data_IF_441488924791
#
_entry.id   IF_441488924791
#
_cell.length_a   1.000
_cell.length_b   1.000
_cell.length_c   1.000
_cell.angle_alpha   90.00
_cell.angle_beta   90.00
_cell.angle_gamma   90.00
#
_symmetry.space_group_name_H-M   'P 1'
#
loop_
_entity.id
_entity.type
_entity.pdbx_description
1 polymer ?
#
# COMPACT_ATOMS: atom_id res chain seq x y z
N UNK A 1 -11.90 -19.72 -56.69
CA UNK A 1 -12.41 -18.48 -56.78
C UNK A 1 -13.61 -18.85 -55.69
N UNK A 2 -13.61 -18.74 -54.39
CA UNK A 2 -14.70 -18.96 -53.31
C UNK A 2 -14.49 -18.00 -51.85
N UNK A 3 -13.38 -17.37 -51.71
CA UNK A 3 -12.79 -16.89 -50.92
C UNK A 3 -13.00 -15.36 -50.95
N UNK A 4 -12.90 -14.46 -51.77
CA UNK A 4 -13.22 -13.38 -52.09
C UNK A 4 -14.47 -12.48 -51.94
N UNK A 5 -15.66 -13.27 -51.55
CA UNK A 5 -16.75 -12.96 -51.63
C UNK A 5 -17.42 -12.55 -49.57
N UNK A 6 -16.37 -13.10 -48.89
CA UNK A 6 -16.69 -12.80 -47.31
C UNK A 6 -16.13 -11.50 -46.57
N UNK A 7 -15.15 -10.67 -47.77
CA UNK A 7 -14.25 -9.29 -47.64
C UNK A 7 -15.44 -8.25 -47.56
N UNK A 8 -16.67 -8.09 -48.17
CA UNK A 8 -17.30 -7.05 -48.83
C UNK A 8 -18.72 -6.57 -47.95
N UNK A 9 -18.77 -7.10 -47.32
CA UNK A 9 -20.47 -7.52 -46.16
C UNK A 9 -20.28 -7.01 -44.92
N UNK A 10 -18.84 -6.50 -44.51
CA UNK A 10 -18.42 -6.03 -42.78
C UNK A 10 -17.93 -4.67 -42.54
N UNK A 11 -18.12 -3.59 -43.93
CA UNK A 11 -17.79 -2.67 -43.94
C UNK A 11 -18.70 -1.22 -43.64
N UNK A 12 -20.20 -1.89 -43.25
CA UNK A 12 -20.79 -0.77 -42.93
C UNK A 12 -21.48 -0.25 -41.79
N UNK A 13 -21.33 -1.32 -40.98
CA UNK A 13 -21.57 -1.09 -39.78
C UNK A 13 -20.93 -0.77 -38.13
N UNK A 14 -19.51 -0.32 -39.01
CA UNK A 14 -18.49 -0.37 -37.74
C UNK A 14 -18.31 1.47 -37.12
N UNK A 15 -19.03 2.26 -37.35
CA UNK A 15 -19.33 3.39 -36.95
C UNK A 15 -19.16 4.04 -35.88
N UNK A 16 -20.77 3.53 -35.13
CA UNK A 16 -21.50 3.69 -33.86
C UNK A 16 -21.03 2.80 -32.97
N UNK A 17 -20.17 1.87 -33.23
CA UNK A 17 -19.97 0.84 -32.36
C UNK A 17 -19.12 1.04 -31.26
N UNK A 18 -17.85 1.56 -31.95
CA UNK A 18 -17.04 2.26 -30.50
C UNK A 18 -17.11 3.15 -30.08
N UNK A 19 -18.16 3.99 -30.44
CA UNK A 19 -18.16 5.26 -29.78
C UNK A 19 -19.64 4.53 -28.38
N UNK A 20 -20.11 4.07 -28.52
CA UNK A 20 -21.17 3.24 -27.04
C UNK A 20 -20.26 2.43 -26.27
N UNK A 21 -19.22 1.38 -27.10
CA UNK A 21 -18.18 0.75 -26.55
C UNK A 21 -17.43 1.23 -25.97
N UNK A 22 -16.85 2.80 -26.10
CA UNK A 22 -16.00 3.80 -25.56
C UNK A 22 -16.45 4.43 -24.54
N UNK A 23 -17.44 4.84 -24.52
CA UNK A 23 -18.27 5.26 -23.49
C UNK A 23 -19.11 4.28 -22.22
N UNK A 24 -18.93 2.70 -22.45
CA UNK A 24 -19.32 1.86 -21.68
C UNK A 24 -18.27 1.68 -20.62
N UNK A 25 -16.78 1.33 -21.68
CA UNK A 25 -15.94 1.36 -21.26
C UNK A 25 -15.20 2.18 -20.43
N UNK A 26 -15.45 3.45 -20.83
CA UNK A 26 -15.04 4.47 -19.56
C UNK A 26 -15.76 4.93 -18.20
N UNK A 27 -16.97 4.53 -18.19
CA UNK A 27 -17.70 4.35 -16.96
C UNK A 27 -17.79 3.04 -16.26
N UNK A 28 -17.23 1.59 -16.32
CA UNK A 28 -16.60 0.73 -16.07
C UNK A 28 -15.28 0.81 -15.35
N UNK A 29 -14.76 1.10 -16.39
CA UNK A 29 -12.92 2.06 -16.06
C UNK A 29 -12.74 3.14 -14.55
N UNK A 30 -14.24 4.09 -14.91
CA UNK A 30 -14.34 5.24 -13.65
C UNK A 30 -14.66 4.62 -12.23
N UNK A 31 -15.87 3.23 -12.37
CA UNK A 31 -16.25 2.35 -11.44
C UNK A 31 -15.11 2.08 -10.76
N UNK A 32 -14.25 1.20 -11.69
CA UNK A 32 -13.29 0.59 -10.97
C UNK A 32 -12.01 1.46 -10.57
N UNK A 33 -11.88 2.44 -11.18
CA UNK A 33 -11.01 3.15 -10.35
C UNK A 33 -11.48 4.16 -9.26
N UNK A 34 -12.82 4.27 -8.82
CA UNK A 34 -13.39 4.66 -7.83
C UNK A 34 -13.41 3.41 -6.89
N UNK A 35 -13.60 2.58 -6.81
CA UNK A 35 -13.02 1.51 -6.10
C UNK A 35 -11.80 1.01 -5.25
N UNK A 36 -11.02 1.40 -6.31
CA UNK A 36 -9.28 1.57 -5.92
C UNK A 36 -9.00 3.06 -4.93
N UNK A 37 -9.94 4.24 -5.43
CA UNK A 37 -9.81 5.35 -4.45
C UNK A 37 -10.59 5.12 -3.01
N UNK A 38 -10.82 3.71 -3.04
CA UNK A 38 -11.53 3.14 -1.54
C UNK A 38 -10.68 2.63 -0.72
N UNK A 39 -9.20 2.51 -1.44
CA UNK A 39 -8.05 1.37 -0.52
C UNK A 39 -7.36 2.80 0.06
N UNK A 40 -7.64 2.76 1.69
CA UNK A 40 -6.33 4.14 1.86
C UNK A 40 -5.05 3.35 2.78
N UNK A 41 -4.02 4.09 2.41
CA UNK A 41 -2.71 3.25 2.94
C UNK A 41 -2.10 4.76 3.39
N UNK A 42 -2.35 4.07 4.92
CA UNK A 42 -1.56 5.48 5.26
C UNK A 42 -0.12 4.63 5.90
N UNK A 43 1.16 5.34 6.25
CA UNK A 43 2.56 4.52 5.88
C UNK A 43 2.76 2.85 6.52
N UNK A 44 2.06 2.65 7.63
CA UNK A 44 2.27 1.28 8.04
C UNK A 44 0.53 0.71 8.49
N UNK A 45 -0.26 0.92 7.49
CA UNK A 45 -1.96 0.33 7.87
C UNK A 45 -2.73 0.75 6.36
N UNK A 46 -3.31 -0.27 6.40
CA UNK A 46 -3.98 -0.50 4.86
C UNK A 46 -5.53 -0.56 5.33
N UNK A 47 -6.38 0.58 4.78
CA UNK A 47 -7.94 0.27 5.46
C UNK A 47 -8.46 0.20 4.14
N UNK A 48 -9.35 -0.91 3.78
CA UNK A 48 -10.27 -1.44 2.69
C UNK A 48 -11.95 -0.80 2.92
N UNK A 49 -12.21 -0.01 2.81
CA UNK A 49 -13.40 0.73 2.90
C UNK A 49 -14.50 0.30 1.74
N UNK A 50 -14.18 -0.70 1.02
CA UNK A 50 -15.07 -0.83 0.23
C UNK A 50 -16.09 -1.84 0.95
N UNK A 51 -16.11 -2.65 2.00
CA UNK A 51 -17.25 -2.86 2.21
C UNK A 51 -18.22 -1.69 3.01
N UNK A 52 -17.61 -0.55 2.81
CA UNK A 52 -18.93 0.56 3.13
C UNK A 52 -19.75 0.84 2.16
N UNK A 53 -19.76 0.51 0.98
CA UNK A 53 -20.58 0.80 -0.20
C UNK A 53 -21.68 0.17 0.66
N UNK A 54 -22.68 1.29 -0.07
CA UNK A 54 -24.26 1.10 0.08
C UNK A 54 -25.06 0.49 -1.20
N UNK A 55 -25.12 -0.64 -1.62
CA UNK A 55 -25.46 -0.46 -3.18
C UNK A 55 -27.47 -0.46 -3.02
N UNK A 56 -27.83 -0.29 -2.13
CA UNK A 56 -29.58 -0.11 -1.96
C UNK A 56 -30.28 0.96 -1.90
N UNK A 57 -29.47 1.62 -0.81
CA UNK A 57 -29.64 3.19 -0.39
C UNK A 57 -28.44 3.96 -0.05
N UNK A 58 -28.83 5.14 0.33
CA UNK A 58 -27.89 6.26 0.17
C UNK A 58 -27.81 6.33 1.78
N UNK A 59 -26.38 6.35 2.28
CA UNK A 59 -26.37 6.74 4.06
C UNK A 59 -27.14 8.13 4.37
N UNK A 60 -28.09 8.51 5.38
CA UNK A 60 -28.85 9.09 5.34
C UNK A 60 -28.54 9.61 6.98
N UNK A 61 -28.49 10.78 7.23
CA UNK A 61 -28.49 11.74 8.69
C UNK A 61 -29.07 13.02 8.85
N UNK A 62 -29.99 12.87 9.50
CA UNK A 62 -30.76 14.12 9.93
C UNK A 62 -30.20 14.83 11.29
N UNK A 63 -29.34 16.00 10.79
CA UNK A 63 -29.00 17.35 11.75
C UNK A 63 -29.98 17.86 12.05
N UNK A 64 -29.92 17.67 13.35
CA UNK A 64 -31.42 18.24 14.69
C UNK A 64 -30.93 19.65 14.32
N UNK A 65 -29.77 20.07 14.74
CA UNK A 65 -29.16 21.82 14.55
C UNK A 65 -29.95 22.46 13.18
N UNK A 66 -29.50 21.50 12.06
CA UNK A 66 -29.47 22.27 10.95
C UNK A 66 -30.43 22.17 10.04
N UNK A 67 -31.43 21.72 10.57
CA UNK A 67 -32.68 21.09 9.58
C UNK A 67 -32.31 20.33 8.26
N UNK A 68 -31.27 20.16 7.98
CA UNK A 68 -31.34 19.68 6.66
C UNK A 68 -30.69 18.35 6.75
N UNK A 69 -30.99 17.41 5.87
CA UNK A 69 -31.34 16.03 5.46
C UNK A 69 -29.68 15.76 4.49
N UNK A 70 -28.90 14.73 4.96
CA UNK A 70 -27.27 14.90 4.42
C UNK A 70 -27.88 13.18 3.38
N UNK A 71 -27.87 12.43 3.01
CA UNK A 71 -27.42 11.83 1.98
C UNK A 71 -25.97 11.35 1.42
N UNK A 72 -25.37 10.53 1.58
CA UNK A 72 -23.76 10.08 0.96
C UNK A 72 -23.41 8.49 0.66
N UNK A 73 -22.67 8.21 0.10
CA UNK A 73 -22.58 6.81 -0.20
C UNK A 73 -20.58 6.79 0.00
N UNK A 74 -20.35 5.51 0.11
CA UNK A 74 -18.86 5.34 0.06
C UNK A 74 -19.00 4.79 -0.95
N UNK A 75 -17.61 5.15 -1.61
CA UNK A 75 -17.13 4.31 -2.76
C UNK A 75 -18.02 4.17 -3.65
N UNK A 76 -18.86 4.57 -3.93
CA UNK A 76 -20.10 4.62 -4.79
C UNK A 76 -20.85 6.27 -5.07
N UNK A 77 -21.33 6.89 -6.12
CA UNK A 77 -22.11 8.20 -5.97
C UNK A 77 -23.06 7.38 -5.49
N UNK A 78 -24.33 8.82 -5.12
CA UNK A 78 -25.56 8.88 -4.44
C UNK A 78 -26.69 8.24 -5.01
N UNK A 79 -27.14 6.99 -5.09
CA UNK A 79 -28.06 7.26 -5.84
C UNK A 79 -29.19 8.01 -5.94
N UNK A 80 -29.17 8.87 -5.04
CA UNK A 80 -30.32 10.23 -5.12
C UNK A 80 -29.61 11.41 -5.47
N UNK A 81 -30.53 11.57 -7.19
CA UNK A 81 -30.10 12.81 -8.14
C UNK A 81 -30.56 13.67 -7.32
N UNK A 82 -29.91 15.33 -7.69
CA UNK A 82 -30.06 16.44 -7.19
C UNK A 82 -30.27 17.38 -8.11
N UNK A 83 -32.14 16.96 -8.58
CA UNK A 83 -33.00 17.92 -9.51
C UNK A 83 -32.91 17.18 -10.92
N UNK A 84 -32.76 17.88 -11.84
CA UNK A 84 -32.40 17.34 -13.58
C UNK A 84 -31.26 17.14 -13.98
N UNK A 85 -30.16 17.95 -13.30
CA UNK A 85 -28.75 17.40 -14.12
C UNK A 85 -28.47 16.41 -13.25
N UNK A 86 -28.04 15.17 -14.31
CA UNK A 86 -27.83 14.36 -13.72
C UNK A 86 -26.13 14.17 -13.51
N UNK A 87 -25.66 14.53 -13.42
CA UNK A 87 -24.12 14.34 -12.70
C UNK A 87 -24.22 14.15 -11.36
N UNK A 88 -23.47 13.12 -11.04
CA UNK A 88 -23.50 12.12 -9.75
C UNK A 88 -22.41 12.61 -8.76
N UNK A 89 -22.94 12.48 -7.39
CA UNK A 89 -21.99 13.26 -6.40
C UNK A 89 -21.95 12.16 -5.36
N UNK A 90 -20.75 12.16 -4.37
CA UNK A 90 -20.69 11.65 -3.32
C UNK A 90 -21.44 11.72 -2.13
N UNK A 91 -21.67 13.47 -2.02
CA UNK A 91 -22.83 13.39 -0.93
C UNK A 91 -23.57 14.76 -1.45
N UNK A 92 -24.80 14.68 -0.87
CA UNK A 92 -25.55 15.72 -1.44
C UNK A 92 -26.17 16.27 0.10
N UNK A 93 -26.96 17.40 0.20
CA UNK A 93 -27.76 17.58 1.03
C UNK A 93 -29.01 18.12 0.77
N UNK A 94 -30.18 17.99 1.27
CA UNK A 94 -31.24 18.44 1.16
C UNK A 94 -32.03 19.19 2.37
N UNK A 95 -32.49 19.86 1.79
CA UNK A 95 -33.26 20.93 3.11
C UNK A 95 -34.69 20.79 3.23
N UNK A 96 -35.56 21.64 4.10
CA UNK A 96 -36.69 21.45 3.84
C UNK A 96 -37.78 21.24 3.07
N UNK A 97 -37.43 21.93 2.33
CA UNK A 97 -38.12 22.91 0.81
C UNK A 97 -37.47 21.74 -0.03
N UNK A 98 -36.91 20.27 0.08
CA UNK A 98 -36.72 19.52 -0.60
C UNK A 98 -35.98 19.83 -2.08
N UNK A 99 -35.00 21.02 -1.42
CA UNK A 99 -34.03 21.86 -2.37
C UNK A 99 -32.91 21.29 -1.92
N UNK A 100 -32.13 20.26 -3.13
CA UNK A 100 -31.01 19.54 -2.79
C UNK A 100 -29.91 20.75 -3.17
N UNK A 101 -28.83 19.92 -2.75
CA UNK A 101 -27.43 21.10 -2.74
C UNK A 101 -26.12 19.68 -3.38
N UNK A 102 -25.40 19.79 -4.09
CA UNK A 102 -24.58 18.90 -4.48
C UNK A 102 -23.48 19.37 -3.31
N UNK A 103 -22.96 18.36 -2.24
CA UNK A 103 -21.07 18.65 -1.66
C UNK A 103 -20.59 18.31 -2.32
N UNK A 104 -20.08 17.58 -2.98
CA UNK A 104 -19.17 17.02 -3.51
C UNK A 104 -19.40 16.95 -5.16
N UNK A 105 -18.53 17.05 -5.81
CA UNK A 105 -18.36 16.68 -7.35
C UNK A 105 -17.75 15.34 -7.58
N UNK A 106 -18.17 14.91 -9.19
CA UNK A 106 -18.27 13.77 -9.64
C UNK A 106 -16.37 13.02 -9.92
N UNK A 107 -15.81 14.25 -9.45
CA UNK A 107 -14.29 14.06 -9.62
C UNK A 107 -13.43 13.12 -8.97
N UNK A 108 -13.07 12.03 -8.78
CA UNK A 108 -12.28 11.19 -8.11
C UNK A 108 -10.96 11.98 -7.54
N UNK A 109 -10.45 12.95 -8.47
CA UNK A 109 -9.22 13.81 -8.07
C UNK A 109 -9.65 14.53 -6.94
N UNK A 110 -10.68 14.73 -6.74
CA UNK A 110 -11.17 15.45 -5.59
C UNK A 110 -11.27 15.22 -4.04
N UNK A 111 -10.65 13.73 -4.27
CA UNK A 111 -10.89 12.83 -3.26
C UNK A 111 -9.48 12.81 -2.50
N UNK A 112 -9.47 13.57 -1.04
CA UNK A 112 -8.26 13.42 -0.55
C UNK A 112 -8.15 12.52 0.90
N UNK A 113 -7.57 11.53 0.84
CA UNK A 113 -7.54 10.37 1.83
C UNK A 113 -6.46 10.82 2.98
N UNK A 114 -6.66 10.80 4.01
CA UNK A 114 -5.77 10.88 4.91
C UNK A 114 -6.31 10.10 6.59
N UNK A 115 -5.15 9.52 7.02
CA UNK A 115 -5.37 9.18 8.39
C UNK A 115 -4.74 9.78 9.28
N UNK A 116 -5.59 10.22 10.21
CA UNK A 116 -5.31 11.04 11.76
C UNK A 116 -5.11 10.83 12.85
N UNK A 117 -5.30 10.89 13.94
CA UNK A 117 -5.03 10.44 15.21
C UNK A 117 -5.70 11.51 16.25
N UNK A 118 -6.74 11.55 17.03
CA UNK A 118 -7.20 12.14 17.92
C UNK A 118 -6.38 12.26 19.26
N UNK A 119 -6.37 13.54 20.00
CA UNK A 119 -6.00 13.98 21.13
C UNK A 119 -5.59 12.47 22.27
N UNK A 120 -6.57 11.43 22.23
CA UNK A 120 -6.56 10.37 23.24
C UNK A 120 -6.24 9.09 22.45
N UNK A 121 -5.51 9.26 21.09
CA UNK A 121 -5.14 7.84 20.21
C UNK A 121 -5.34 7.25 19.70
N UNK A 122 -6.89 7.90 20.13
CA UNK A 122 -7.78 7.13 18.61
C UNK A 122 -7.70 7.46 17.34
N UNK A 123 -7.42 6.21 16.29
CA UNK A 123 -7.19 6.71 14.81
C UNK A 123 -8.44 6.84 14.19
N UNK A 124 -8.30 7.90 13.05
CA UNK A 124 -9.83 7.13 12.54
C UNK A 124 -9.29 8.12 10.65
N UNK A 125 -10.23 7.58 9.66
CA UNK A 125 -9.95 7.76 8.35
C UNK A 125 -10.33 8.89 8.09
N UNK A 126 -10.20 9.56 7.68
CA UNK A 126 -10.39 11.20 7.25
C UNK A 126 -10.71 11.24 5.54
N UNK A 127 -11.58 11.04 4.85
CA UNK A 127 -12.06 11.53 3.44
C UNK A 127 -12.63 12.31 3.00
N UNK A 128 -11.82 13.81 2.33
CA UNK A 128 -12.25 15.13 2.27
C UNK A 128 -12.74 15.05 0.73
N UNK A 129 -13.99 15.37 0.66
CA UNK A 129 -14.49 15.53 -0.91
C UNK A 129 -14.57 17.09 -1.32
N UNK A 130 -14.24 17.32 -2.76
CA UNK A 130 -14.42 18.65 -3.04
C UNK A 130 -15.21 18.52 -4.14
N UNK A 131 -14.94 19.95 -4.51
CA UNK A 131 -15.88 20.52 -5.80
C UNK A 131 -17.51 20.45 -5.64
N UNK A 132 -18.28 20.33 -5.04
CA UNK A 132 -19.78 20.73 -4.96
C UNK A 132 -20.01 21.93 -5.80
N UNK A 133 -21.50 22.04 -5.61
CA UNK A 133 -22.02 23.29 -5.86
C UNK A 133 -21.25 24.65 -4.87
N UNK A 134 -21.84 25.61 -5.65
CA UNK A 134 -20.93 26.59 -4.83
C UNK A 134 -21.93 27.03 -3.66
N UNK A 135 -21.28 27.39 -2.46
CA UNK A 135 -22.00 27.49 -1.45
C UNK A 135 -22.77 29.46 -1.46
N UNK A 136 -23.98 29.48 -1.18
CA UNK A 136 -24.53 30.33 -0.88
C UNK A 136 -24.93 30.97 0.18
N UNK A 137 -24.25 30.45 1.23
CA UNK A 137 -24.74 30.51 2.57
C UNK A 137 -24.68 31.71 2.83
N UNK A 138 -25.10 32.61 3.82
CA UNK A 138 -24.93 34.09 4.37
C UNK A 138 -23.63 33.09 5.82
N UNK A 139 -22.72 33.99 5.53
CA UNK A 139 -21.26 33.72 6.29
C UNK A 139 -20.10 32.90 6.23
N UNK A 140 -20.50 32.73 4.51
CA UNK A 140 -19.03 31.89 4.08
C UNK A 140 -18.24 33.00 3.67
N UNK A 141 -16.56 32.86 4.30
CA UNK A 141 -16.04 33.79 4.30
C UNK A 141 -14.82 33.42 2.82
N UNK A 142 -15.25 32.90 1.81
CA UNK A 142 -15.34 33.12 0.21
C UNK A 142 -17.02 32.94 -0.47
N UNK A 143 -17.29 33.67 -1.37
CA UNK A 143 -17.83 33.78 -1.70
C UNK A 143 -18.33 32.77 -2.87
N UNK A 144 -17.00 32.30 -3.42
CA UNK A 144 -16.30 31.69 -4.59
C UNK A 144 -16.23 30.30 -4.24
N UNK A 145 -16.46 29.69 -2.94
CA UNK A 145 -16.07 28.27 -2.28
C UNK A 145 -16.99 27.73 -3.03
N UNK A 146 -16.75 26.67 -3.13
CA UNK A 146 -17.51 25.41 -3.25
C UNK A 146 -17.59 24.47 -2.13
N UNK A 147 -19.20 24.06 -1.92
CA UNK A 147 -19.43 22.67 -0.90
C UNK A 147 -17.88 21.92 -1.50
N UNK A 148 -17.92 21.27 -0.18
CA UNK A 148 -16.75 20.34 0.37
C UNK A 148 -17.60 19.64 1.60
N UNK A 149 -16.85 18.12 1.81
CA UNK A 149 -17.69 16.63 2.53
C UNK A 149 -16.33 16.96 3.29
N UNK A 150 -16.37 16.52 4.64
CA UNK A 150 -15.41 15.53 5.31
C UNK A 150 -15.67 14.32 5.66
N UNK A 151 -15.74 13.57 5.98
CA UNK A 151 -15.99 12.13 6.89
C UNK A 151 -15.30 11.69 7.10
N UNK A 152 -15.30 11.12 8.59
CA UNK A 152 -14.41 10.97 9.68
C UNK A 152 -14.84 9.63 10.27
N UNK A 153 -13.89 8.95 9.75
CA UNK A 153 -14.40 7.09 10.36
C UNK A 153 -13.66 6.54 11.23
N UNK A 154 -14.09 6.39 12.35
CA UNK A 154 -13.44 5.55 13.45
C UNK A 154 -13.57 4.13 13.08
N UNK A 155 -12.79 3.69 13.91
CA UNK A 155 -12.77 1.83 14.08
C UNK A 155 -13.41 1.44 15.30
N UNK A 156 -14.57 0.72 14.88
CA UNK A 156 -15.38 -0.10 16.11
C UNK A 156 -15.20 -1.50 15.77
N UNK A 157 -13.98 -1.90 16.68
CA UNK A 157 -13.88 -3.62 16.54
C UNK A 157 -14.99 -4.51 16.79
N UNK A 158 -15.87 -4.01 17.82
CA UNK A 158 -16.98 -4.80 18.20
C UNK A 158 -18.39 -4.83 17.20
N UNK A 159 -18.01 -4.35 16.43
CA UNK A 159 -19.12 -4.39 15.09
C UNK A 159 -19.08 -5.75 14.41
N UNK A 160 -20.48 -5.90 13.82
CA UNK A 160 -20.62 -6.91 12.60
C UNK A 160 -20.13 -6.30 11.30
N UNK A 161 -19.40 -6.83 10.38
CA UNK A 161 -19.49 -6.25 9.32
C UNK A 161 -20.51 -6.12 8.65
N UNK A 162 -21.43 -6.50 8.59
CA UNK A 162 -22.80 -6.17 7.90
C UNK A 162 -23.56 -5.12 8.58
N UNK A 163 -22.70 -4.64 9.58
CA UNK A 163 -23.83 -3.75 10.20
C UNK A 163 -23.98 -2.36 9.95
N UNK A 164 -24.88 -1.72 10.02
CA UNK A 164 -25.42 -0.21 8.99
C UNK A 164 -24.20 0.90 9.93
N UNK A 165 -23.93 2.02 8.98
CA UNK A 165 -22.80 2.41 9.28
C UNK A 165 -23.53 3.48 10.81
N UNK A 166 -22.58 3.37 11.61
CA UNK A 166 -23.40 4.38 12.56
C UNK A 166 -22.53 5.55 12.82
N UNK A 167 -23.46 6.67 12.76
CA UNK A 167 -23.17 7.71 11.98
C UNK A 167 -23.38 8.59 13.86
N UNK A 168 -22.21 9.66 14.21
CA UNK A 168 -22.59 10.05 15.42
C UNK A 168 -22.56 11.63 15.66
N UNK A 169 -22.17 12.00 14.76
CA UNK A 169 -22.15 13.63 15.11
C UNK A 169 -21.98 14.23 13.48
N UNK A 170 -22.96 15.28 13.09
CA UNK A 170 -22.70 16.17 12.35
C UNK A 170 -21.86 17.34 12.61
N UNK A 171 -20.75 18.02 12.56
CA UNK A 171 -20.36 19.18 12.91
C UNK A 171 -20.54 20.47 11.51
N UNK A 172 -20.90 21.01 11.65
CA UNK A 172 -21.39 22.26 11.29
C UNK A 172 -20.55 23.19 11.69
N UNK A 173 -19.25 23.40 11.82
CA UNK A 173 -18.05 24.17 11.89
C UNK A 173 -18.27 25.30 10.84
N UNK A 174 -17.99 25.01 9.67
CA UNK A 174 -18.51 25.60 8.32
C UNK A 174 -19.40 25.00 7.87
N UNK A 175 -20.23 26.22 6.91
CA UNK A 175 -21.60 25.51 6.63
C UNK A 175 -21.06 25.07 5.63
N UNK A 176 -20.33 25.48 4.87
CA UNK A 176 -19.73 25.01 3.40
C UNK A 176 -19.03 23.66 3.40
N UNK A 177 -18.34 23.12 4.58
CA UNK A 177 -17.75 22.18 4.59
C UNK A 177 -18.15 21.19 5.99
N UNK A 178 -19.32 20.26 5.91
CA UNK A 178 -20.02 19.89 7.30
C UNK A 178 -18.78 18.53 7.06
N UNK A 179 -18.74 18.42 8.49
CA UNK A 179 -17.50 16.94 9.25
C UNK A 179 -18.77 16.18 9.71
N UNK A 180 -18.96 15.41 8.90
CA UNK A 180 -19.96 13.76 9.45
C UNK A 180 -18.60 12.73 10.30
N UNK A 181 -18.75 13.01 11.08
CA UNK A 181 -18.20 11.36 12.19
C UNK A 181 -19.19 10.22 12.20
N UNK A 182 -18.52 9.11 11.43
CA UNK A 182 -19.02 8.09 11.55
C UNK A 182 -18.59 6.70 12.33
N UNK A 183 -18.75 5.88 12.37
CA UNK A 183 -17.90 4.66 13.41
C UNK A 183 -18.93 3.25 12.63
N UNK A 184 -17.29 2.27 11.77
CA UNK A 184 -17.58 1.03 10.99
C UNK A 184 -16.30 0.26 11.60
N UNK A 185 -16.78 -0.94 11.43
CA UNK A 185 -15.86 -2.16 11.42
C UNK A 185 -14.74 -1.97 10.23
N UNK A 186 -15.32 -2.00 9.34
CA UNK A 186 -14.64 -1.63 7.89
C UNK A 186 -13.73 -0.80 7.90
N UNK A 187 -13.99 0.57 8.91
CA UNK A 187 -12.98 1.54 9.22
C UNK A 187 -11.37 1.33 10.37
N UNK A 188 -11.45 -0.02 10.15
CA UNK A 188 -10.87 -0.62 10.87
C UNK A 188 -9.66 -0.92 9.77
N UNK A 189 -7.96 -0.97 10.34
CA UNK A 189 -7.13 -1.06 9.73
C UNK A 189 -7.01 -2.90 9.40
N UNK A 190 -7.15 -3.44 7.98
CA UNK A 190 -7.25 -4.50 7.99
C UNK A 190 -6.03 -5.66 8.11
N UNK A 191 -4.95 -4.50 7.83
CA UNK A 191 -3.43 -4.75 8.05
C UNK A 191 -2.89 -3.89 8.71
N UNK A 192 -2.77 -3.53 9.56
CA UNK A 192 -1.98 -2.40 10.57
C UNK A 192 -0.32 -3.75 10.19
N UNK A 193 0.66 -3.11 9.10
CA UNK A 193 2.19 -3.31 9.22
C UNK A 193 2.71 -3.58 10.63
N UNK A 194 2.13 -4.77 10.62
CA UNK A 194 2.70 -5.64 12.20
C UNK A 194 2.95 -4.44 12.75
N UNK A 195 2.20 -4.63 14.36
CA UNK A 195 2.68 -4.10 15.45
C UNK A 195 4.54 -4.04 15.39
N UNK A 196 4.87 -5.14 15.34
CA UNK A 196 6.75 -5.17 14.99
C UNK A 196 7.04 -3.58 13.99
N UNK A 197 6.44 -3.37 13.00
CA UNK A 197 6.75 -2.26 11.87
C UNK A 197 6.57 -0.85 12.98
N UNK A 198 5.63 -1.16 13.77
CA UNK A 198 5.55 0.20 14.30
C UNK A 198 6.33 0.42 15.58
N UNK A 199 6.40 -0.93 16.09
CA UNK A 199 7.77 -0.63 17.19
C UNK A 199 8.73 -0.38 16.54
N UNK A 200 9.21 -0.81 15.18
CA UNK A 200 10.39 -0.08 14.59
C UNK A 200 10.46 1.74 14.32
N UNK A 201 9.00 1.99 13.88
CA UNK A 201 9.05 3.56 14.24
C UNK A 201 9.22 3.77 15.69
N UNK A 202 8.32 3.80 16.80
CA UNK A 202 8.12 4.03 18.01
C UNK A 202 9.20 3.82 18.77
N UNK A 203 9.88 2.76 18.37
CA UNK A 203 11.82 2.94 19.33
C UNK A 203 12.87 3.03 18.30
N UNK A 204 13.18 4.01 18.23
CA UNK A 204 14.11 4.11 16.95
C UNK A 204 15.80 4.18 17.77
N UNK A 205 15.68 4.33 18.63
CA UNK A 205 16.77 4.27 19.65
C UNK A 205 17.29 3.05 19.79
N UNK A 206 17.01 2.00 19.57
CA UNK A 206 17.07 0.23 20.00
C UNK A 206 17.25 0.22 18.40
N UNK A 207 16.47 0.22 17.53
CA UNK A 207 16.75 -0.20 16.00
C UNK A 207 17.95 0.67 15.28
N UNK A 208 17.66 1.63 15.50
CA UNK A 208 19.14 2.09 14.52
C UNK A 208 19.99 2.24 14.70
N UNK A 209 20.52 1.72 15.95
CA UNK A 209 21.93 1.66 16.13
C UNK A 209 22.43 -0.52 15.51
N UNK A 210 21.46 -1.04 15.88
CA UNK A 210 21.23 -2.63 15.77
C UNK A 210 21.31 -2.63 13.48
N UNK A 211 20.13 -1.58 13.00
CA UNK A 211 20.73 -1.87 11.79
C UNK A 211 21.51 -0.92 11.26
N UNK A 212 22.41 0.09 11.85
CA UNK A 212 23.68 0.74 11.40
C UNK A 212 25.04 -0.18 11.29
N UNK A 213 24.93 -0.78 12.71
CA UNK A 213 25.96 -2.11 12.98
C UNK A 213 25.74 -3.01 11.76
N UNK A 214 24.35 -4.10 11.98
CA UNK A 214 24.00 -4.93 11.27
C UNK A 214 24.62 -4.58 9.70
N UNK A 215 23.69 -3.25 9.18
CA UNK A 215 24.22 -2.68 7.71
C UNK A 215 25.91 -3.01 7.12
N UNK A 216 26.33 -2.26 8.59
CA UNK A 216 27.74 -2.00 8.06
C UNK A 216 28.42 -3.86 7.78
N UNK A 217 28.22 -4.63 8.95
CA UNK A 217 28.45 -6.13 8.83
C UNK A 217 28.23 -6.59 7.27
N UNK A 218 26.95 -6.69 7.19
CA UNK A 218 26.27 -6.91 6.04
C UNK A 218 26.84 -6.67 5.14
N UNK A 219 27.64 -5.58 4.45
CA UNK A 219 27.95 -4.09 3.71
C UNK A 219 29.25 -4.73 3.37
N UNK A 220 29.92 -4.97 4.37
CA UNK A 220 31.57 -5.02 4.21
C UNK A 220 32.22 -6.76 4.44
N UNK A 221 31.12 -7.82 5.16
CA UNK A 221 31.49 -8.86 5.39
C UNK A 221 30.36 -10.15 5.48
N UNK A 222 29.18 -9.36 4.20
CA UNK A 222 28.08 -9.87 4.11
C UNK A 222 28.43 -11.34 3.51
N UNK A 223 29.45 -11.70 2.30
CA UNK A 223 29.51 -13.27 1.69
C UNK A 223 29.88 -14.38 3.02
N UNK A 224 30.82 -13.71 4.27
CA UNK A 224 30.80 -14.21 4.88
C UNK A 224 29.69 -14.78 6.14
N UNK A 225 28.90 -14.13 6.23
CA UNK A 225 27.95 -14.18 7.36
C UNK A 225 26.15 -14.56 6.12
N UNK A 226 26.92 -14.73 5.14
CA UNK A 226 25.72 -14.93 3.91
C UNK A 226 24.73 -16.20 4.74
N UNK A 227 25.62 -17.66 4.84
CA UNK A 227 25.14 -18.45 5.33
C UNK A 227 23.82 -18.34 6.58
N UNK A 228 24.57 -17.64 7.72
CA UNK A 228 23.80 -17.33 8.97
C UNK A 228 22.46 -16.43 8.31
N UNK A 229 22.89 -15.13 7.56
CA UNK A 229 21.89 -14.00 7.34
C UNK A 229 20.85 -14.41 6.51
N UNK A 230 20.55 -15.73 5.75
CA UNK A 230 19.83 -16.19 4.92
C UNK A 230 19.16 -17.20 5.81
N UNK A 231 19.80 -17.75 6.56
CA UNK A 231 19.04 -18.75 8.04
C UNK A 231 18.11 -17.72 8.60
N UNK A 232 18.77 -16.57 9.29
CA UNK A 232 17.78 -16.24 9.92
C UNK A 232 16.49 -15.05 9.34
N UNK A 233 16.87 -14.85 8.23
CA UNK A 233 15.92 -14.23 7.19
C UNK A 233 14.93 -15.66 7.16
N UNK A 234 15.41 -16.86 6.54
CA UNK A 234 14.43 -17.66 6.69
C UNK A 234 13.32 -18.18 7.68
N UNK A 235 14.06 -17.96 8.78
CA UNK A 235 13.30 -17.90 10.28
C UNK A 235 12.36 -17.21 10.06
N UNK A 236 12.44 -15.68 9.80
CA UNK A 236 11.29 -14.75 10.01
C UNK A 236 10.57 -15.09 8.86
N UNK A 237 10.65 -15.70 7.88
CA UNK A 237 9.71 -15.66 6.62
C UNK A 237 8.88 -16.85 6.73
N UNK A 238 9.54 -17.89 7.12
CA UNK A 238 8.34 -19.37 7.67
C UNK A 238 7.75 -19.14 8.57
N UNK A 239 7.94 -17.72 9.89
CA UNK A 239 7.73 -18.04 10.72
C UNK A 239 6.74 -17.13 10.58
N UNK A 240 6.69 -15.99 10.02
CA UNK A 240 5.70 -14.77 8.99
C UNK A 240 5.01 -15.44 8.71
N UNK A 241 5.09 -16.38 7.76
CA UNK A 241 4.36 -17.04 6.85
C UNK A 241 2.98 -17.49 7.78
N UNK A 242 3.74 -18.48 8.28
CA UNK A 242 2.99 -19.29 9.50
C UNK A 242 1.92 -18.53 10.32
N UNK A 243 2.60 -17.31 10.61
CA UNK A 243 1.88 -16.35 11.90
C UNK A 243 0.40 -16.12 10.39
N UNK A 244 0.51 -15.85 9.65
CA UNK A 244 0.04 -14.90 8.43
C UNK A 244 -1.08 -16.08 8.11
N UNK A 245 -0.81 -17.36 7.78
CA UNK A 245 -2.25 -18.47 7.85
C UNK A 245 -2.72 -18.45 9.09
N UNK A 246 -2.38 -18.72 10.52
CA UNK A 246 -3.00 -18.59 11.20
C UNK A 246 -3.74 -17.69 11.40
N UNK A 247 -3.57 -16.52 11.39
CA UNK A 247 -4.22 -15.04 11.13
C UNK A 247 -5.26 -14.93 10.43
N UNK A 248 -5.21 -15.26 9.16
CA UNK A 248 -6.36 -15.60 8.08
C UNK A 248 -7.37 -16.51 8.03
N UNK A 249 -6.94 -17.77 8.81
CA UNK A 249 -7.41 -19.11 9.23
C UNK A 249 -8.92 -18.66 10.43
N UNK A 250 -8.98 -17.81 10.73
CA UNK A 250 -10.24 -17.55 11.91
C UNK A 250 -9.82 -18.10 12.91
N UNK A 251 -8.78 -18.33 13.32
CA UNK A 251 -8.43 -19.33 14.45
C UNK A 251 -8.11 -17.98 15.64
N UNK A 252 -7.58 -16.99 14.99
CA UNK A 252 -7.50 -15.75 15.64
C UNK A 252 -8.61 -15.34 16.08
N UNK A 253 -10.22 -15.10 15.15
CA UNK A 253 -10.94 -14.38 15.58
C UNK A 253 -12.22 -14.95 16.62
N UNK A 254 -11.82 -16.35 16.46
CA UNK A 254 -12.86 -17.27 17.28
C UNK A 254 -12.42 -17.45 18.91
N UNK A 255 -10.73 -16.93 18.69
CA UNK A 255 -10.15 -16.39 20.16
C UNK A 255 -10.91 -15.42 21.04
N UNK A 256 -11.08 -14.16 20.20
CA UNK A 256 -11.39 -13.01 20.33
C UNK A 256 -12.84 -12.78 20.61
N UNK A 257 -13.88 -13.91 20.12
CA UNK A 257 -14.80 -13.78 20.81
C UNK A 257 -15.34 -14.11 21.82
N UNK A 258 -14.35 -15.02 22.18
CA UNK A 258 -14.51 -16.04 23.61
C UNK A 258 -14.28 -15.32 24.86
N UNK A 259 -14.95 -14.17 25.15
CA UNK A 259 -14.68 -13.92 26.70
C UNK A 259 -14.15 -14.41 27.79
N UNK A 260 -13.83 -15.24 27.78
CA UNK A 260 -13.28 -16.12 29.08
C UNK A 260 -11.82 -15.66 29.04
N UNK A 261 -11.27 -15.13 29.83
CA UNK A 261 -9.90 -14.33 30.11
C UNK A 261 -8.98 -14.77 29.59
N UNK A 262 -8.62 -16.47 30.02
CA UNK A 262 -7.85 -17.45 30.30
C UNK A 262 -7.46 -18.22 29.30
N UNK A 263 -8.70 -18.70 28.58
CA UNK A 263 -7.87 -19.52 26.85
C UNK A 263 -7.06 -18.81 25.82
N UNK A 264 -7.27 -17.43 25.72
CA UNK A 264 -7.04 -16.71 24.73
C UNK A 264 -5.80 -16.57 24.60
N UNK A 265 -4.84 -16.12 25.70
CA UNK A 265 -4.08 -16.55 25.95
C UNK A 265 -2.52 -17.41 25.37
N UNK A 266 -3.35 -18.86 26.00
CA UNK A 266 -2.56 -19.99 25.54
C UNK A 266 -2.28 -20.13 23.72
N UNK A 267 -3.57 -20.23 23.46
CA UNK A 267 -3.49 -19.93 22.17
C UNK A 267 -3.08 -19.00 21.19
N UNK A 268 -2.63 -17.85 21.99
CA UNK A 268 -1.58 -16.97 20.91
C UNK A 268 -0.21 -17.30 21.32
N UNK A 269 0.30 -17.73 22.73
CA UNK A 269 1.76 -18.52 22.86
C UNK A 269 1.85 -19.81 22.06
N UNK A 270 1.06 -20.86 21.67
CA UNK A 270 1.27 -21.72 21.18
C UNK A 270 1.22 -21.68 19.61
N UNK A 271 0.60 -20.49 19.01
CA UNK A 271 0.96 -20.25 17.76
C UNK A 271 2.06 -19.88 17.41
N UNK A 272 2.63 -19.03 18.54
CA UNK A 272 4.07 -18.25 18.22
C UNK A 272 4.76 -19.39 18.46
N UNK A 273 4.68 -20.19 19.44
CA UNK A 273 6.40 -21.64 19.47
C UNK A 273 5.77 -22.31 18.28
N UNK A 274 4.60 -22.64 17.72
CA UNK A 274 4.66 -23.45 16.47
C UNK A 274 5.35 -22.64 15.11
N UNK A 275 4.84 -21.51 14.90
CA UNK A 275 5.19 -20.23 13.99
C UNK A 275 7.04 -20.34 14.25
N UNK A 276 7.52 -20.67 15.48
CA UNK A 276 8.95 -20.17 15.78
C UNK A 276 9.83 -21.51 15.38
N UNK A 277 8.77 -22.59 15.26
CA UNK A 277 9.51 -24.02 15.35
C UNK A 277 9.61 -24.45 13.85
N UNK A 278 8.68 -23.99 13.03
CA UNK A 278 8.44 -24.10 11.74
C UNK A 278 9.45 -22.75 10.83
N UNK A 279 9.48 -21.58 11.39
CA UNK A 279 10.52 -20.74 10.80
C UNK A 279 11.71 -21.44 11.10
N UNK A 280 12.17 -21.59 12.20
CA UNK A 280 13.54 -22.03 12.60
C UNK A 280 13.99 -23.42 11.65
N UNK A 281 13.10 -24.33 11.42
CA UNK A 281 13.20 -25.31 10.60
C UNK A 281 13.31 -24.84 8.93
N UNK A 282 12.53 -23.78 8.57
CA UNK A 282 12.79 -23.34 7.05
C UNK A 282 14.27 -22.78 7.16
N UNK A 283 14.58 -22.04 7.74
CA UNK A 283 15.80 -20.66 8.26
C UNK A 283 16.74 -22.73 8.13
N UNK A 284 17.01 -23.38 8.77
CA UNK A 284 18.02 -24.29 8.71
C UNK A 284 17.64 -24.90 7.36
N UNK A 285 16.96 -25.50 6.08
CA UNK A 285 16.68 -25.92 5.45
C UNK A 285 17.54 -24.74 4.39
N UNK A 286 17.19 -23.59 4.43
CA UNK A 286 17.82 -22.60 3.63
C UNK A 286 19.39 -22.05 3.95
N UNK A 287 19.49 -22.40 4.80
CA UNK A 287 21.41 -22.23 5.82
C UNK A 287 21.96 -23.54 4.81
N UNK A 288 21.56 -24.81 5.15
CA UNK A 288 22.25 -25.82 3.79
C UNK A 288 21.58 -25.48 2.65
N UNK A 289 20.49 -24.94 1.99
CA UNK A 289 21.02 -24.88 0.56
C UNK A 289 20.92 -23.41 -0.12
N UNK A 290 22.16 -23.20 0.50
CA UNK A 290 22.48 -21.57 0.07
C UNK A 290 22.18 -21.20 -1.63
N UNK A 291 22.72 -22.13 -2.30
CA UNK A 291 22.30 -21.97 -4.26
C UNK A 291 21.21 -21.29 -4.55
N UNK A 292 19.85 -21.98 -3.60
CA UNK A 292 18.77 -21.75 -3.78
C UNK A 292 18.24 -20.20 -3.22
N UNK A 293 18.90 -20.19 -1.56
CA UNK A 293 18.95 -18.66 -1.25
C UNK A 293 19.60 -17.42 -2.05
N UNK A 294 20.91 -17.74 -2.99
CA UNK A 294 21.26 -17.14 -3.57
C UNK A 294 20.27 -16.86 -5.29
N UNK A 295 19.52 -18.14 -5.62
CA UNK A 295 18.58 -17.55 -6.68
C UNK A 295 17.49 -16.79 -6.58
N UNK A 296 16.96 -17.14 -4.97
CA UNK A 296 16.01 -16.25 -4.51
C UNK A 296 16.35 -14.92 -4.30
N UNK A 297 17.64 -14.30 -4.10
CA UNK A 297 17.88 -13.09 -3.97
C UNK A 297 18.51 -12.12 -5.45
N UNK A 298 19.06 -13.20 -6.42
CA UNK A 298 19.04 -13.11 -8.01
C UNK A 298 17.34 -12.84 -8.25
N UNK A 299 16.88 -14.10 -8.37
CA UNK A 299 15.17 -13.45 -8.54
C UNK A 299 14.57 -12.34 -7.98
N UNK A 300 14.17 -11.63 -6.93
CA UNK A 300 14.17 -10.75 -6.20
C UNK A 300 14.68 -8.81 -6.86
N UNK A 301 16.26 -9.34 -6.75
CA UNK A 301 16.90 -8.75 -7.83
C UNK A 301 16.40 -8.29 -9.45
N UNK A 302 16.63 -9.48 -10.20
CA UNK A 302 15.80 -9.49 -11.64
C UNK A 302 14.77 -8.87 -11.85
N UNK A 303 13.57 -9.34 -11.04
CA UNK A 303 12.53 -8.32 -10.57
C UNK A 303 12.45 -7.27 -10.59
N UNK A 304 13.15 -6.29 -9.93
CA UNK A 304 13.83 -4.92 -10.23
C UNK A 304 14.23 -3.95 -11.03
N UNK A 305 14.93 -5.24 -11.77
CA UNK A 305 15.80 -4.76 -13.15
C UNK A 305 14.90 -4.80 -13.99
N UNK A 306 13.57 -5.54 -14.02
CA UNK A 306 12.65 -5.79 -14.96
C UNK A 306 11.64 -4.83 -15.06
N UNK A 307 11.47 -4.24 -14.16
CA UNK A 307 10.42 -3.47 -13.72
C UNK A 307 11.44 -2.16 -14.27
N UNK A 308 12.29 -2.08 -13.63
CA UNK A 308 13.51 -0.65 -14.10
C UNK A 308 13.12 -0.93 -15.37
N UNK A 309 14.03 -1.69 -16.42
CA UNK A 309 14.11 -1.82 -17.60
C UNK A 309 12.67 -1.27 -18.37
N UNK A 310 11.36 -1.78 -18.17
CA UNK A 310 9.84 -1.57 -18.59
C UNK A 310 9.98 0.06 -18.37
N UNK A 311 10.42 0.76 -17.40
CA UNK A 311 10.11 1.49 -17.05
C UNK A 311 11.01 2.63 -17.98
N UNK A 312 12.26 2.30 -18.48
CA UNK A 312 12.91 3.19 -19.53
C UNK A 312 12.20 2.43 -20.79
N UNK A 313 11.98 1.48 -21.26
CA UNK A 313 11.95 1.17 -22.45
C UNK A 313 10.28 1.40 -23.21
N UNK A 314 9.39 1.21 -22.23
CA UNK A 314 7.73 1.03 -22.42
C UNK A 314 7.21 2.06 -21.84
N UNK A 315 7.70 2.93 -21.59
CA UNK A 315 7.15 3.60 -20.29
C UNK A 315 5.68 4.23 -20.93
N UNK A 316 5.85 4.52 -22.47
CA UNK A 316 5.05 5.10 -23.25
C UNK A 316 3.55 4.38 -23.08
N UNK A 317 3.62 3.22 -23.28
CA UNK A 317 2.44 2.38 -23.69
C UNK A 317 2.05 1.30 -22.24
N UNK A 318 2.09 2.31 -20.95
CA UNK A 318 1.27 1.68 -20.29
C UNK A 318 0.42 0.30 -20.20
N UNK A 319 1.11 -0.75 -19.97
CA UNK A 319 0.30 -2.02 -20.22
C UNK A 319 0.90 -2.55 -19.08
N UNK A 320 0.21 -3.20 -18.56
CA UNK A 320 -0.30 -4.01 -17.13
C UNK A 320 0.83 -5.19 -17.71
N UNK A 321 0.46 -5.89 -18.44
CA UNK A 321 0.98 -6.93 -19.22
C UNK A 321 2.08 -7.25 -19.16
N UNK A 322 2.69 -5.89 -19.92
CA UNK A 322 4.11 -5.85 -20.28
C UNK A 322 4.60 -5.44 -18.91
N UNK A 323 4.32 -5.21 -18.61
CA UNK A 323 5.28 -4.71 -17.14
C UNK A 323 5.27 -6.08 -16.28
N UNK A 324 4.27 -6.45 -16.04
CA UNK A 324 4.38 -8.07 -15.58
C UNK A 324 5.41 -9.02 -16.34
N UNK A 325 4.96 -9.39 -17.44
CA UNK A 325 6.28 -9.79 -18.39
C UNK A 325 7.52 -9.69 -18.34
N UNK A 326 7.89 -8.73 -18.57
CA UNK A 326 9.52 -8.22 -18.44
C UNK A 326 9.99 -8.42 -16.69
N UNK A 327 8.72 -7.97 -15.98
CA UNK A 327 9.33 -8.38 -14.51
C UNK A 327 9.47 -9.82 -13.74
N UNK A 328 8.84 -10.89 -14.38
CA UNK A 328 8.76 -11.99 -14.68
C UNK A 328 10.10 -12.68 -15.12
N UNK A 329 10.24 -12.38 -16.64
CA UNK A 329 11.25 -12.70 -17.26
C UNK A 329 12.92 -12.00 -16.48
N UNK A 330 12.86 -10.89 -15.90
CA UNK A 330 14.14 -10.25 -15.76
C UNK A 330 13.91 -11.37 -14.34
N UNK A 331 12.85 -11.52 -13.64
CA UNK A 331 13.48 -12.95 -12.36
C UNK A 331 13.74 -14.36 -12.49
N UNK A 332 13.31 -14.69 -13.47
CA UNK A 332 14.03 -15.89 -14.15
C UNK A 332 15.24 -15.77 -14.79
N UNK A 333 15.65 -15.02 -15.39
CA UNK A 333 17.15 -14.49 -15.93
C UNK A 333 17.89 -14.62 -14.80
N UNK A 334 17.64 -13.52 -14.06
CA UNK A 334 18.71 -13.32 -12.74
C UNK A 334 18.55 -15.07 -11.87
N UNK A 335 17.86 -15.40 -11.42
CA UNK A 335 17.36 -16.26 -10.69
C UNK A 335 18.81 -17.60 -11.39
N UNK A 336 18.67 -18.07 -12.66
CA UNK A 336 19.32 -18.96 -13.41
C UNK A 336 20.66 -18.20 -13.61
N UNK A 337 21.21 -16.50 -13.25
CA UNK A 337 22.25 -16.50 -13.63
C UNK A 337 23.24 -17.18 -12.50
N UNK A 338 22.39 -16.69 -11.13
CA UNK A 338 22.98 -16.69 -9.64
C UNK A 338 23.16 -18.26 -9.56
N UNK A 339 23.08 -19.26 -10.08
CA UNK A 339 23.66 -20.35 -9.70
C UNK A 339 25.16 -20.41 -10.76
N UNK A 340 25.33 -19.69 -11.74
CA UNK A 340 26.71 -19.59 -12.21
C UNK A 340 27.17 -18.47 -11.72
N UNK A 341 26.55 -17.30 -10.83
CA UNK A 341 27.32 -16.12 -10.48
C UNK A 341 27.15 -16.17 -9.03
N UNK A 342 27.04 -17.48 -8.36
CA UNK A 342 26.88 -17.48 -7.28
C UNK A 342 27.39 -16.23 -6.40
N UNK A 343 29.13 -16.08 -6.33
CA UNK A 343 29.47 -15.01 -5.43
C UNK A 343 29.57 -13.79 -6.03
N UNK A 344 29.20 -13.30 -7.14
CA UNK A 344 28.83 -12.14 -7.56
C UNK A 344 27.93 -11.44 -7.18
N UNK A 345 26.41 -12.29 -7.50
CA UNK A 345 25.34 -12.40 -6.64
C UNK A 345 25.18 -12.02 -5.25
N UNK A 346 25.72 -13.02 -4.39
CA UNK A 346 25.88 -12.44 -2.88
C UNK A 346 26.70 -11.37 -2.18
N UNK A 347 27.94 -11.00 -3.76
CA UNK A 347 28.42 -9.91 -2.91
C UNK A 347 27.37 -8.58 -3.02
N UNK A 348 27.07 -8.23 -4.42
CA UNK A 348 26.14 -7.33 -4.58
C UNK A 348 24.58 -7.38 -3.67
N UNK A 349 24.00 -8.16 -3.64
CA UNK A 349 22.81 -8.65 -2.73
C UNK A 349 23.18 -7.88 -1.47
N UNK A 350 23.64 -8.36 -0.78
CA UNK A 350 24.96 -7.92 0.32
C UNK A 350 25.29 -6.41 0.61
N UNK A 351 26.02 -6.00 -0.16
CA UNK A 351 26.19 -4.76 -0.74
C UNK A 351 25.15 -3.93 -0.36
N UNK A 352 23.96 -4.16 -1.15
CA UNK A 352 22.87 -3.93 -1.41
C UNK A 352 22.05 -3.60 -0.31
N UNK A 353 22.00 -4.58 0.20
CA UNK A 353 21.01 -5.00 1.73
C UNK A 353 21.58 -4.09 3.03
N UNK A 354 23.04 -4.06 3.01
CA UNK A 354 23.85 -3.67 3.98
C UNK A 354 23.85 -2.54 3.75
N UNK A 355 24.01 -1.33 2.86
CA UNK A 355 23.98 -0.31 2.15
C UNK A 355 22.67 0.36 2.98
N UNK A 356 21.45 -0.22 2.52
CA UNK A 356 20.25 0.09 2.33
C UNK A 356 19.73 0.10 4.11
N UNK A 357 20.19 -1.29 4.71
CA UNK A 357 20.03 -1.14 6.40
C UNK A 357 20.65 0.13 6.95
N UNK A 358 21.98 0.25 6.74
CA UNK A 358 22.86 1.27 7.15
C UNK A 358 22.01 2.81 7.05
N UNK A 359 21.48 3.04 5.56
CA UNK A 359 20.99 4.07 5.55
C UNK A 359 19.80 4.33 5.99
N UNK A 360 18.76 3.27 6.34
CA UNK A 360 17.42 3.59 6.98
C UNK A 360 17.73 3.47 8.41
N UNK A 361 19.01 3.15 8.90
CA UNK A 361 18.71 3.18 10.43
C UNK A 361 19.29 4.47 10.78
N UNK A 362 20.52 4.99 9.46
CA UNK A 362 20.71 6.82 10.10
C UNK A 362 19.40 7.43 9.98
N UNK A 363 18.45 7.09 9.13
CA UNK A 363 16.97 7.53 8.95
C UNK A 363 15.97 7.70 9.85
N UNK A 364 16.20 6.58 10.59
CA UNK A 364 15.51 6.80 11.78
C UNK A 364 15.87 7.82 13.42
N UNK A 365 16.54 7.80 13.01
CA UNK A 365 17.62 9.12 14.15
C UNK A 365 17.36 10.03 13.60
N UNK A 366 17.73 10.97 12.39
CA UNK A 366 17.07 12.12 11.77
C UNK A 366 15.71 12.33 10.71
N UNK A 367 15.36 11.39 10.92
CA UNK A 367 13.89 11.36 10.28
C UNK A 367 13.93 11.95 9.02
N UNK A 368 12.29 12.02 8.30
CA UNK A 368 12.55 12.64 7.01
C UNK A 368 13.26 12.01 6.00
N UNK A 369 12.97 10.41 6.21
CA UNK A 369 13.13 9.67 5.03
C UNK A 369 11.77 9.53 4.34
N UNK A 370 12.10 9.39 2.87
CA UNK A 370 10.59 9.60 2.25
C UNK A 370 10.46 8.22 1.86
N UNK A 371 9.57 8.42 2.28
CA UNK A 371 8.42 6.47 1.97
C UNK A 371 8.71 6.36 0.41
N UNK A 372 9.15 5.27 0.18
CA UNK A 372 9.93 4.77 -0.92
C UNK A 372 8.77 4.59 -1.80
N UNK A 373 7.21 4.06 -1.33
CA UNK A 373 6.36 3.66 -2.29
C UNK A 373 5.78 5.06 -2.33
N UNK A 374 5.73 6.04 -1.51
CA UNK A 374 5.17 7.30 -2.27
C UNK A 374 6.05 7.73 -3.11
N UNK A 375 7.42 7.84 -2.70
CA UNK A 375 8.21 8.42 -3.22
C UNK A 375 7.91 7.69 -4.94
N UNK A 376 8.27 6.39 -5.53
CA UNK A 376 7.83 5.62 -6.73
C UNK A 376 6.30 6.08 -7.06
N UNK A 377 5.16 6.43 -6.51
CA UNK A 377 4.22 7.02 -7.15
C UNK A 377 4.43 8.19 -7.47
N UNK A 378 4.95 8.95 -6.84
CA UNK A 378 5.09 10.53 -7.45
C UNK A 378 6.58 10.65 -8.36
N UNK A 379 6.98 9.73 -8.92
CA UNK A 379 8.24 9.60 -9.71
C UNK A 379 7.10 9.14 -10.89
N UNK A 380 6.74 7.99 -11.24
CA UNK A 380 5.38 7.63 -11.80
C UNK A 380 4.49 8.48 -12.64
N UNK A 381 4.37 9.48 -11.56
CA UNK A 381 3.25 10.60 -12.03
C UNK A 381 3.86 11.79 -12.28
N UNK A 382 5.46 11.79 -12.30
CA UNK A 382 6.42 12.98 -12.69
C UNK A 382 6.04 13.90 -12.12
N UNK A 383 5.50 13.51 -10.62
CA UNK A 383 5.17 15.37 -9.73
C UNK A 383 6.62 15.04 -8.68
N UNK A 384 7.43 15.21 -9.17
CA UNK A 384 8.81 15.09 -7.83
C UNK A 384 9.25 15.73 -7.14
N UNK A 385 8.67 16.04 -5.99
CA UNK A 385 9.52 16.97 -4.89
C UNK A 385 10.09 15.97 -4.28
N UNK A 386 10.80 15.76 -5.10
CA UNK A 386 12.49 15.28 -3.42
C UNK A 386 13.04 16.55 -2.68
N UNK A 387 12.72 16.19 -1.55
CA UNK A 387 13.83 17.25 -0.83
C UNK A 387 15.09 17.21 -0.51
N UNK A 388 15.73 18.15 -0.32
CA UNK A 388 17.77 17.45 -0.42
C UNK A 388 18.24 16.43 0.89
N UNK A 389 17.39 16.24 1.72
CA UNK A 389 17.53 15.01 2.52
C UNK A 389 17.38 13.72 1.73
N UNK A 390 17.06 13.44 0.63
CA UNK A 390 16.52 11.99 -0.39
C UNK A 390 17.98 11.96 -0.51
N UNK A 391 18.26 13.36 -1.33
CA UNK A 391 19.35 13.18 -2.09
C UNK A 391 20.66 12.78 -1.53
N UNK A 392 20.53 13.06 0.08
CA UNK A 392 21.74 12.76 0.87
C UNK A 392 21.90 11.09 1.14
N UNK A 393 20.86 10.93 1.57
CA UNK A 393 20.68 9.49 1.69
C UNK A 393 20.89 8.30 0.79
N UNK A 394 20.27 8.86 -0.39
CA UNK A 394 20.61 8.25 -2.19
C UNK A 394 21.81 8.04 -1.72
N UNK A 395 23.03 9.23 -1.51
CA UNK A 395 24.25 9.65 -2.00
C UNK A 395 25.01 8.65 -0.75
N UNK A 396 24.59 8.72 0.20
CA UNK A 396 25.37 7.73 1.41
C UNK A 396 25.08 6.12 0.65
N UNK A 397 24.03 5.81 0.01
CA UNK A 397 23.69 4.15 0.18
C UNK A 397 24.43 3.71 -1.21
N UNK A 398 24.55 4.84 -2.09
CA UNK A 398 25.35 4.40 -3.46
C UNK A 398 26.91 4.75 -2.91
N UNK A 399 27.35 5.19 -2.49
CA UNK A 399 28.91 5.70 -1.99
C UNK A 399 29.06 3.77 -0.59
N UNK A 400 28.32 3.73 0.25
CA UNK A 400 28.51 2.60 0.67
C UNK A 400 28.58 1.18 0.03
N UNK A 401 27.57 1.36 -0.83
CA UNK A 401 27.16 0.03 -1.62
C UNK A 401 28.80 -0.23 -2.51
N UNK A 402 28.92 0.65 -3.27
CA UNK A 402 30.21 0.67 -4.24
C UNK A 402 31.52 -0.09 -3.34
N UNK A 403 31.84 0.96 -1.73
CA UNK A 403 33.16 0.35 -1.02
C UNK A 403 32.15 -0.81 -0.44
N UNK A 404 31.34 -1.39 -0.27
CA UNK A 404 31.03 -2.63 -0.02
C UNK A 404 31.51 -4.11 -0.87
N UNK A 405 30.83 -3.92 -2.01
CA UNK A 405 31.41 -4.24 -2.96
C UNK A 405 32.50 -4.70 -3.73
N UNK A 406 33.76 -3.33 -3.66
CA UNK A 406 34.76 -3.85 -4.11
C UNK A 406 35.79 -4.23 -2.53
N UNK A 407 35.42 -4.18 -1.36
CA UNK A 407 35.95 -4.61 -0.41
C UNK A 407 35.51 -6.14 -0.33
N UNK A 408 34.34 -6.32 -0.01
CA UNK A 408 34.30 -7.96 -0.37
C UNK A 408 34.62 -8.57 -1.36
N UNK A 409 34.76 -8.06 -3.16
CA UNK A 409 35.62 -8.71 -4.11
C UNK A 409 37.38 -8.60 -3.83
N UNK A 410 38.12 -7.78 -3.32
CA UNK A 410 38.97 -7.67 -2.76
C UNK A 410 39.65 -8.95 -1.71
N UNK A 411 38.46 -9.23 -0.82
CA UNK A 411 38.70 -10.37 -0.15
C UNK A 411 38.53 -11.60 -0.46
N UNK A 412 37.68 -11.74 -1.40
CA UNK A 412 36.97 -13.20 -2.77
C UNK A 412 38.43 -13.69 -2.90
N UNK A 413 39.30 -12.61 -3.51
CA UNK A 413 40.60 -12.85 -4.33
C UNK A 413 41.55 -13.17 -3.56
N UNK A 414 41.53 -12.64 -2.07
CA UNK A 414 42.34 -12.90 -1.34
C UNK A 414 42.32 -14.30 -0.66
N UNK A 415 41.15 -14.85 -0.58
CA UNK A 415 40.79 -15.96 -0.41
C UNK A 415 40.97 -17.31 -1.10
N UNK A 416 40.85 -16.95 -2.48
CA UNK A 416 41.16 -17.78 -3.69
C UNK A 416 42.62 -17.95 -3.39
N UNK A 417 43.33 -16.88 -3.31
CA UNK A 417 44.87 -17.43 -3.17
C UNK A 417 45.22 -17.98 -1.86
N UNK A 418 44.88 -17.78 -0.85
CA UNK A 418 45.06 -18.52 -0.03
C UNK A 418 44.92 -19.96 0.23
N UNK A 419 43.57 -20.49 0.02
CA UNK A 419 43.20 -21.56 -0.60
C UNK A 419 44.01 -22.86 -1.53
N UNK A 420 44.39 -22.00 -2.72
CA UNK A 420 45.47 -22.29 -3.51
C UNK A 420 46.77 -23.45 -2.74
N UNK A 421 47.38 -22.36 -1.56
CA UNK A 421 48.06 -22.71 -0.89
C UNK A 421 47.66 -24.07 0.34
N UNK A 422 46.96 -24.57 0.62
CA UNK A 422 46.46 -25.72 1.03
C UNK A 422 46.00 -27.13 0.49
N UNK A 423 46.26 -26.61 -0.86
CA UNK A 423 46.91 -28.20 -1.31
C UNK A 423 48.09 -28.40 -1.76
#
# INVERSE_FOLDING_TARGET
MRILNFLLLTSSLTVLSPILAKRGAKQASDSELLKLSCLVYDDLSFYDLRGLESEQSDYSFISSNSKHNYYFNLCAFTNKACGEDTTQAFGIRVDQNNQCTKLTGNNLQSLNTSVEEYSDGERYVQLKFAGGDKCKEAGATNPEAKYSMTLKLECKADGKKEAPLNIKTVEVTDKCAPIITASHKNACPVFSSTTFTRFFVDRPYILGPIAIIFGILVSFQGRKFFPWTIGVIGCFIGGGITLLLFSMSSILDSIQSSQATDQSTFFAILTFIVAGIIGIFVGFILQKMLHIGAAILGAIGGFFIGVAAYNIIFFSLKSEILLTSCSILGSLIMAFLSFRQYDNIVIFGTGFIGSYSFTRGISLFIGNFPNEILFFTQLIEGNVSATWETYFYLAIFVILFILGVVYQRRIRVQDAQNNYIKF
#
